data_IF_733332894691
#
_entry.id   IF_733332894691
#
_cell.length_a   1.000
_cell.length_b   1.000
_cell.length_c   1.000
_cell.angle_alpha   90.00
_cell.angle_beta   90.00
_cell.angle_gamma   90.00
#
_symmetry.space_group_name_H-M   'P 1'
#
loop_
_entity.id
_entity.type
_entity.pdbx_description
1 polymer ?
#
# COMPACT_ATOMS: atom_id res chain seq x y z
N UNK A 1 -26.44 23.04 -40.29
CA UNK A 1 -26.30 23.64 -39.41
C UNK A 1 -25.67 22.43 -38.48
N UNK A 2 -24.54 21.87 -38.26
CA UNK A 2 -24.10 21.07 -36.76
C UNK A 2 -23.05 21.73 -36.28
N UNK A 3 -22.99 22.45 -34.96
CA UNK A 3 -22.09 22.43 -33.91
C UNK A 3 -20.94 22.13 -33.81
N UNK A 4 -19.83 22.72 -34.30
CA UNK A 4 -18.34 22.00 -33.87
C UNK A 4 -18.15 22.90 -32.91
N UNK A 5 -18.03 22.03 -31.86
CA UNK A 5 -17.03 21.96 -30.07
C UNK A 5 -15.66 21.82 -31.20
N UNK A 6 -14.62 23.11 -31.04
CA UNK A 6 -13.25 22.87 -30.82
C UNK A 6 -12.76 22.27 -29.50
N UNK A 7 -12.50 21.04 -29.44
CA UNK A 7 -11.64 20.06 -28.33
C UNK A 7 -10.07 20.78 -28.84
N UNK A 8 -10.06 22.14 -27.77
CA UNK A 8 -8.32 22.64 -27.82
C UNK A 8 -7.50 21.28 -27.19
N UNK A 9 -6.89 21.39 -27.81
CA UNK A 9 -5.59 20.77 -28.16
C UNK A 9 -4.63 21.52 -27.12
N UNK A 10 -4.62 21.00 -25.48
CA UNK A 10 -3.26 21.98 -24.76
C UNK A 10 -1.90 20.89 -25.20
N UNK A 11 -1.49 21.06 -25.97
CA UNK A 11 0.23 20.47 -26.42
C UNK A 11 1.18 21.62 -25.15
N UNK A 12 1.81 20.32 -24.54
CA UNK A 12 3.36 20.87 -24.01
C UNK A 12 3.75 21.27 -22.67
N UNK A 13 3.25 20.66 -21.99
CA UNK A 13 4.06 21.00 -20.48
C UNK A 13 3.87 20.29 -19.16
N UNK A 14 2.83 19.25 -19.41
CA UNK A 14 2.64 18.52 -18.37
C UNK A 14 3.23 17.19 -17.85
N UNK A 15 4.48 16.12 -18.81
CA UNK A 15 5.11 15.48 -18.95
C UNK A 15 5.70 15.51 -17.67
N UNK A 16 6.98 16.38 -17.66
CA UNK A 16 7.95 16.50 -16.83
C UNK A 16 7.22 17.07 -15.13
N UNK A 17 6.35 17.18 -15.08
CA UNK A 17 5.39 17.92 -13.67
C UNK A 17 4.69 16.25 -13.33
N UNK A 18 4.16 15.67 -14.28
CA UNK A 18 3.54 14.25 -14.04
C UNK A 18 4.39 13.02 -13.43
N UNK A 19 5.52 12.88 -13.85
CA UNK A 19 6.69 12.16 -13.90
C UNK A 19 6.95 12.18 -12.25
N UNK A 20 7.31 13.59 -12.26
CA UNK A 20 7.57 14.09 -10.95
C UNK A 20 6.70 13.36 -9.60
N UNK A 21 5.57 13.46 -9.62
CA UNK A 21 4.50 13.02 -8.74
C UNK A 21 3.66 12.02 -8.95
N UNK A 22 4.53 11.10 -9.94
CA UNK A 22 4.41 9.65 -10.15
C UNK A 22 5.42 9.32 -8.98
N UNK A 23 7.03 9.57 -9.25
CA UNK A 23 8.07 9.18 -8.71
C UNK A 23 7.65 9.38 -7.10
N UNK A 24 7.25 10.76 -6.85
CA UNK A 24 7.02 10.89 -5.64
C UNK A 24 6.14 10.00 -5.09
N UNK A 25 4.89 9.58 -5.53
CA UNK A 25 3.77 8.49 -4.66
C UNK A 25 4.11 7.06 -5.30
N UNK A 26 5.68 6.53 -6.12
CA UNK A 26 5.94 5.36 -5.59
C UNK A 26 6.95 5.40 -4.54
N UNK A 27 7.42 6.39 -3.83
CA UNK A 27 8.58 6.63 -3.50
C UNK A 27 7.83 6.93 -1.49
N UNK A 28 6.60 7.35 -1.62
CA UNK A 28 5.33 7.72 -0.91
C UNK A 28 5.12 5.89 -0.28
N UNK A 29 5.00 4.87 -1.38
CA UNK A 29 3.87 3.86 -1.29
C UNK A 29 5.21 2.83 -1.25
N UNK A 30 6.16 2.93 -1.59
CA UNK A 30 7.38 2.17 -0.95
C UNK A 30 8.00 2.31 0.95
N UNK A 31 7.33 3.35 1.50
CA UNK A 31 7.69 3.46 2.76
C UNK A 31 6.69 2.93 3.87
N UNK A 32 4.90 2.97 3.02
CA UNK A 32 3.60 2.36 3.52
C UNK A 32 4.11 0.89 4.10
N UNK A 33 4.61 0.19 3.23
CA UNK A 33 4.85 -1.41 3.48
C UNK A 33 5.64 -1.36 5.00
N UNK A 34 7.00 -0.81 5.44
CA UNK A 34 7.92 -1.13 6.04
C UNK A 34 7.15 -0.31 7.22
N UNK A 35 6.56 0.69 7.00
CA UNK A 35 5.93 1.38 8.24
C UNK A 35 5.03 0.60 8.67
N UNK A 36 4.00 -0.05 8.04
CA UNK A 36 3.04 -1.08 8.28
C UNK A 36 3.16 -2.20 9.25
N UNK A 37 4.09 -2.92 8.41
CA UNK A 37 5.03 -3.96 9.37
C UNK A 37 5.64 -3.36 10.82
N UNK A 38 6.59 -2.22 10.99
CA UNK A 38 6.72 -1.95 12.41
C UNK A 38 5.90 -1.79 13.26
N UNK A 39 4.75 -0.95 12.50
CA UNK A 39 3.11 -0.73 13.48
C UNK A 39 2.80 -2.46 13.84
N UNK A 40 2.62 -2.98 13.19
CA UNK A 40 2.43 -4.37 13.66
C UNK A 40 3.12 -5.21 14.58
N UNK A 41 4.56 -4.82 14.58
CA UNK A 41 5.46 -5.14 15.64
C UNK A 41 5.66 -4.75 16.40
N UNK A 42 5.13 -3.47 16.92
CA UNK A 42 4.87 -3.19 17.67
C UNK A 42 3.39 -3.32 18.53
N UNK A 43 2.69 -3.45 18.10
CA UNK A 43 1.27 -4.49 18.61
C UNK A 43 1.68 -5.43 18.75
N UNK A 44 2.45 -6.41 18.16
CA UNK A 44 2.68 -7.70 18.77
C UNK A 44 3.80 -7.72 20.07
N UNK A 45 4.65 -6.83 20.17
CA UNK A 45 5.50 -7.00 21.47
C UNK A 45 4.94 -5.89 22.59
N UNK A 46 3.77 -5.87 22.58
CA UNK A 46 2.71 -5.67 23.71
C UNK A 46 1.92 -6.16 23.79
N UNK A 47 1.64 -7.67 23.38
CA UNK A 47 0.69 -8.60 23.88
C UNK A 47 1.75 -9.48 24.75
N UNK A 48 0.93 -9.78 25.84
CA UNK A 48 1.39 -10.83 27.30
C UNK A 48 1.78 -11.72 26.44
N UNK A 49 3.14 -12.52 26.91
CA UNK A 49 2.93 -13.91 26.26
C UNK A 49 2.03 -15.21 26.65
N UNK A 50 1.84 -14.91 27.60
CA UNK A 50 0.57 -15.85 28.70
C UNK A 50 -0.21 -15.69 29.58
N UNK A 51 -1.51 -16.12 28.84
CA UNK A 51 -2.55 -15.83 29.51
C UNK A 51 -2.69 -17.08 30.51
N UNK A 52 -2.33 -16.85 31.60
CA UNK A 52 -2.90 -18.35 32.43
C UNK A 52 -4.14 -17.80 33.44
N UNK A 53 -5.59 -18.04 33.24
CA UNK A 53 -6.28 -18.22 34.31
C UNK A 53 -6.06 -18.84 34.95
N UNK A 54 -6.34 -18.46 36.63
CA UNK A 54 -6.02 -18.74 37.45
C UNK A 54 -6.90 -19.86 38.07
N UNK A 55 -6.81 -21.39 37.98
CA UNK A 55 -7.97 -21.91 38.36
C UNK A 55 -8.55 -22.07 39.69
N UNK A 56 -9.99 -22.14 39.42
CA UNK A 56 -10.83 -22.12 40.91
C UNK A 56 -10.49 -20.60 41.72
N UNK A 57 -10.49 -19.34 40.29
CA UNK A 57 -10.13 -17.96 40.77
C UNK A 57 -12.12 -17.32 41.15
N UNK A 58 -12.19 -16.58 41.83
CA UNK A 58 -13.29 -15.64 41.56
C UNK A 58 -14.13 -15.26 40.34
N UNK A 59 -15.26 -15.15 40.04
CA UNK A 59 -16.21 -15.21 38.83
C UNK A 59 -15.82 -13.86 38.28
N UNK A 60 -15.78 -12.88 39.49
CA UNK A 60 -15.59 -11.41 38.81
C UNK A 60 -14.08 -11.32 38.13
N UNK A 61 -12.91 -11.64 39.03
CA UNK A 61 -11.48 -11.93 38.41
C UNK A 61 -11.35 -13.13 37.17
N UNK A 62 -11.96 -13.91 36.74
CA UNK A 62 -12.12 -14.85 35.52
C UNK A 62 -13.17 -14.15 34.46
N UNK A 63 -13.40 -13.02 34.78
CA UNK A 63 -13.97 -12.09 33.61
C UNK A 63 -13.12 -11.35 33.05
N UNK A 64 -12.41 -10.19 34.06
CA UNK A 64 -11.45 -9.63 33.94
C UNK A 64 -10.00 -10.11 33.13
N UNK A 65 -10.32 -11.57 33.19
CA UNK A 65 -8.86 -12.13 32.17
C UNK A 65 -9.61 -12.01 31.32
N UNK A 66 -10.41 -12.96 31.06
CA UNK A 66 -11.69 -13.10 30.06
C UNK A 66 -10.99 -11.79 29.03
N UNK A 67 -12.12 -10.84 29.57
CA UNK A 67 -11.63 -9.52 28.76
C UNK A 67 -10.38 -8.90 28.32
N UNK A 68 -9.39 -9.15 29.44
CA UNK A 68 -7.55 -9.15 28.49
C UNK A 68 -7.51 -10.12 27.76
N UNK A 69 -8.08 -11.20 27.41
CA UNK A 69 -7.68 -11.85 26.35
C UNK A 69 -8.18 -11.84 25.37
N UNK A 70 -9.39 -11.09 25.25
CA UNK A 70 -10.21 -10.88 24.23
C UNK A 70 -9.60 -9.58 23.52
N UNK A 71 -8.99 -8.68 24.40
CA UNK A 71 -8.41 -7.53 23.74
C UNK A 71 -6.91 -7.56 23.38
N UNK A 72 -6.20 -8.83 23.77
CA UNK A 72 -4.98 -9.46 23.11
C UNK A 72 -5.36 -9.85 22.02
N UNK A 73 -6.07 -10.83 21.60
CA UNK A 73 -6.96 -11.72 20.44
C UNK A 73 -6.92 -10.05 19.37
N UNK A 74 -7.91 -9.73 19.78
CA UNK A 74 -8.32 -8.43 18.96
C UNK A 74 -6.74 -7.97 18.07
N UNK A 75 -6.12 -7.16 19.62
CA UNK A 75 -4.21 -7.06 18.81
C UNK A 75 -3.70 -7.71 18.19
N UNK A 76 -3.88 -9.00 18.12
CA UNK A 76 -3.11 -10.29 17.17
C UNK A 76 -3.56 -10.07 16.13
N UNK A 77 -5.14 -10.28 16.09
CA UNK A 77 -5.92 -10.13 14.33
C UNK A 77 -5.22 -8.58 13.62
N UNK A 78 -5.52 -7.62 14.59
CA UNK A 78 -4.82 -6.45 13.87
C UNK A 78 -3.56 -5.97 13.04
N UNK A 79 -2.87 -6.71 14.35
CA UNK A 79 -1.25 -6.79 13.67
C UNK A 79 -1.12 -7.27 12.77
N UNK A 80 -1.49 -8.71 12.59
CA UNK A 80 -1.49 -9.69 10.91
C UNK A 80 -2.52 -9.16 10.05
N UNK A 81 -3.26 -8.21 10.00
CA UNK A 81 -3.93 -7.56 9.01
C UNK A 81 -3.34 -6.41 8.24
N UNK A 82 -1.78 -6.04 9.58
CA UNK A 82 -1.18 -4.92 8.80
C UNK A 82 -0.34 -5.50 8.22
N UNK A 83 0.23 -6.85 8.66
CA UNK A 83 1.05 -7.57 7.86
C UNK A 83 0.51 -7.73 6.58
N UNK A 84 -0.92 -8.08 6.22
CA UNK A 84 -1.24 -8.64 5.11
C UNK A 84 -1.58 -7.17 4.14
N UNK A 85 -1.69 -6.15 4.85
CA UNK A 85 -2.08 -4.84 3.87
C UNK A 85 -0.77 -4.49 3.49
N UNK A 86 0.91 -4.41 4.55
CA UNK A 86 2.19 -4.13 3.90
C UNK A 86 2.32 -5.14 2.67
N UNK A 87 2.02 -6.39 2.32
CA UNK A 87 2.49 -7.12 1.88
C UNK A 87 1.82 -6.94 0.42
N UNK A 88 0.80 -6.38 0.28
CA UNK A 88 0.22 -5.95 -0.69
C UNK A 88 0.57 -4.73 -1.60
N UNK A 89 0.55 -3.35 -0.39
CA UNK A 89 1.74 -2.23 -0.95
C UNK A 89 2.56 -2.85 -1.50
N UNK A 90 3.43 -3.82 -0.98
CA UNK A 90 5.22 -3.95 -1.46
C UNK A 90 4.87 -4.45 -2.88
N UNK A 91 3.80 -5.17 -2.80
CA UNK A 91 3.70 -5.80 -4.72
C UNK A 91 2.68 -5.27 -5.36
N UNK A 92 1.84 -4.03 -5.20
CA UNK A 92 1.59 -2.59 -5.57
C UNK A 92 2.66 -2.38 -6.43
N UNK A 93 3.78 -1.54 -5.44
CA UNK A 93 5.02 -0.85 -5.61
C UNK A 93 5.74 -1.74 -6.36
N UNK A 94 5.80 -3.25 -6.76
CA UNK A 94 6.71 -3.87 -7.18
C UNK A 94 6.00 -3.76 -8.80
N UNK A 95 5.13 -3.88 -8.77
CA UNK A 95 3.97 -3.67 -10.08
C UNK A 95 3.96 -2.23 -10.91
N UNK A 96 3.72 -1.18 -9.86
CA UNK A 96 3.58 -0.08 -10.64
C UNK A 96 4.98 0.34 -11.31
N UNK A 97 6.53 0.25 -10.14
CA UNK A 97 7.95 0.53 -10.90
C UNK A 97 8.19 -0.48 -12.04
N UNK A 98 7.63 -1.69 -12.31
CA UNK A 98 7.80 -2.65 -13.15
C UNK A 98 7.20 -1.86 -14.80
N UNK A 99 5.85 -1.44 -14.13
CA UNK A 99 4.96 -0.55 -15.39
C UNK A 99 5.66 0.60 -16.20
N UNK A 100 6.08 1.46 -15.10
CA UNK A 100 6.90 2.57 -15.39
C UNK A 100 8.19 2.42 -16.14
N UNK A 101 8.60 1.15 -15.60
CA UNK A 101 10.22 0.76 -16.56
C UNK A 101 9.91 0.32 -17.79
N UNK A 102 8.76 -0.22 -18.14
CA UNK A 102 8.17 -0.83 -19.07
C UNK A 102 7.95 0.41 -20.42
N UNK A 103 7.41 1.16 -19.81
CA UNK A 103 6.68 2.19 -20.38
C UNK A 103 7.68 3.55 -20.81
N UNK A 104 8.44 3.97 -19.61
CA UNK A 104 9.87 4.58 -20.58
C UNK A 104 10.92 3.40 -21.34
N UNK A 105 10.82 2.75 -21.13
CA UNK A 105 11.70 1.64 -22.34
C UNK A 105 10.92 1.78 -23.91
N UNK A 106 9.63 1.44 -23.48
CA UNK A 106 9.10 1.60 -24.96
C UNK A 106 9.21 2.82 -25.64
N UNK A 107 9.42 3.27 -25.11
CA UNK A 107 9.83 5.08 -25.69
C UNK A 107 11.22 5.24 -26.50
N UNK A 108 11.79 4.34 -25.76
CA UNK A 108 13.42 4.55 -26.40
C UNK A 108 14.15 3.27 -27.15
N UNK A 109 12.80 2.23 -27.73
CA UNK A 109 13.06 1.46 -28.85
C UNK A 109 13.40 1.86 -30.17
N UNK A 110 13.90 1.93 -30.53
CA UNK A 110 14.43 2.15 -32.50
C UNK A 110 13.38 2.58 -32.90
N UNK A 111 13.35 3.69 -33.91
CA UNK A 111 12.04 3.86 -34.75
C UNK A 111 11.49 2.81 -35.68
N UNK A 112 12.06 1.96 -35.88
CA UNK A 112 12.04 0.20 -36.59
C UNK A 112 10.96 -0.01 -35.74
N UNK A 113 10.89 0.22 -34.45
CA UNK A 113 9.56 -0.40 -33.54
C UNK A 113 7.98 0.71 -33.21
N UNK A 114 8.55 1.80 -33.42
CA UNK A 114 7.64 2.71 -33.19
C UNK A 114 6.72 2.51 -34.17
N UNK A 115 5.06 2.60 -33.83
CA UNK A 115 4.42 2.85 -34.59
C UNK A 115 4.49 4.31 -35.53
N UNK A 116 4.12 4.23 -37.09
CA UNK A 116 4.05 5.28 -37.63
C UNK A 116 3.14 6.44 -36.88
N UNK A 117 3.91 8.30 -37.21
CA UNK A 117 3.06 8.83 -36.27
C UNK A 117 1.42 9.38 -37.49
N UNK A 118 0.78 9.36 -36.76
CA UNK A 118 -0.48 9.24 -38.14
C UNK A 118 -0.62 10.96 -38.56
N UNK A 119 -0.48 11.28 -39.46
CA UNK A 119 -0.34 12.33 -40.12
C UNK A 119 -1.87 13.07 -39.54
#
# INVERSE_FOLDING_TARGET
MPVVCPVTRAGKGAGVSDDKVLQADLDAMGKIGPHLQATAREIRGRIPASDHATPGGDPGLAALEGFSKAISDVERIAAARLETISDVYDEAHKAFVTAEQLHAGYYKLPSIYQPPLRA
#
